data_IF_178403977876
#
_entry.id   IF_178403977876
#
_cell.length_a   1.000
_cell.length_b   1.000
_cell.length_c   1.000
_cell.angle_alpha   90.00
_cell.angle_beta   90.00
_cell.angle_gamma   90.00
#
_symmetry.space_group_name_H-M   'P 1'
#
loop_
_entity.id
_entity.type
_entity.pdbx_description
1 polymer ?
#
# COMPACT_ATOMS: atom_id res chain seq x y z
N UNK A 1 10.72 -20.50 3.54
CA UNK A 1 11.12 -18.99 3.35
C UNK A 1 10.14 -18.41 2.58
N UNK A 2 8.89 -17.44 3.62
CA UNK A 2 8.05 -16.54 2.85
C UNK A 2 8.51 -15.31 1.90
N UNK A 3 8.76 -15.65 0.76
CA UNK A 3 9.04 -14.42 -0.41
C UNK A 3 7.99 -13.57 -0.78
N UNK A 4 6.50 -13.92 -0.58
CA UNK A 4 5.82 -13.31 -0.92
C UNK A 4 5.38 -11.68 -0.30
N UNK A 5 4.81 -10.80 -1.19
CA UNK A 5 4.74 -9.12 -0.75
C UNK A 5 3.95 -9.23 0.63
N UNK A 6 4.45 -8.38 1.75
CA UNK A 6 3.82 -8.65 3.08
C UNK A 6 2.14 -7.83 2.43
N UNK A 7 1.20 -8.34 3.37
CA UNK A 7 -0.24 -8.03 2.86
C UNK A 7 -0.50 -7.83 4.29
N UNK A 8 -1.76 -6.51 4.34
CA UNK A 8 -2.48 -5.75 5.07
C UNK A 8 -3.95 -5.78 5.26
N UNK A 9 -4.46 -6.40 6.04
CA UNK A 9 -5.84 -6.79 6.04
C UNK A 9 -6.43 -5.76 6.50
N UNK A 10 -5.98 -4.66 7.77
CA UNK A 10 -6.08 -3.41 7.99
C UNK A 10 -5.93 -3.38 9.65
N UNK A 11 -7.16 -2.85 10.52
CA UNK A 11 -7.12 -3.09 11.38
C UNK A 11 -6.94 -1.99 12.31
N UNK A 12 -6.67 -1.68 13.86
CA UNK A 12 -6.10 -0.64 14.86
C UNK A 12 -4.52 -1.81 15.24
N UNK A 13 -3.54 -1.23 14.11
CA UNK A 13 -2.40 -2.13 14.83
C UNK A 13 -1.23 -1.36 13.76
N UNK A 14 -0.74 0.14 15.03
CA UNK A 14 0.25 0.59 14.57
C UNK A 14 1.08 -0.13 14.35
N UNK A 15 1.91 -1.02 14.72
CA UNK A 15 3.28 -1.70 15.12
C UNK A 15 2.89 -2.55 13.46
N UNK A 16 1.72 -3.13 13.58
CA UNK A 16 1.74 -3.78 12.12
C UNK A 16 1.67 -3.25 10.97
N UNK A 17 1.08 -1.82 10.86
CA UNK A 17 1.21 -1.04 9.62
C UNK A 17 2.50 -0.46 9.31
N UNK A 18 3.11 -0.30 10.36
CA UNK A 18 4.66 -0.16 10.18
C UNK A 18 5.43 -1.27 9.67
N UNK A 19 5.62 -2.51 10.17
CA UNK A 19 6.14 -3.34 9.65
C UNK A 19 5.75 -3.76 8.47
N UNK A 20 4.34 -3.51 7.74
CA UNK A 20 3.81 -3.55 6.69
C UNK A 20 4.36 -2.52 5.95
N UNK A 21 5.16 -1.37 5.97
CA UNK A 21 5.70 -0.25 5.10
C UNK A 21 6.95 -0.04 4.86
N UNK A 22 7.17 -0.87 5.92
CA UNK A 22 8.90 -0.91 5.90
C UNK A 22 9.31 -2.27 4.88
N UNK A 23 8.42 -3.25 5.10
CA UNK A 23 8.28 -4.63 4.00
C UNK A 23 8.53 -3.86 2.54
N UNK A 24 7.57 -3.49 2.41
CA UNK A 24 7.05 -2.75 0.88
C UNK A 24 7.83 -1.68 0.16
N UNK A 25 8.33 -0.83 1.51
CA UNK A 25 9.54 0.12 0.80
C UNK A 25 10.79 -0.58 0.98
N UNK A 26 11.27 -1.57 1.55
CA UNK A 26 12.34 -2.49 0.72
C UNK A 26 11.78 -3.03 -0.12
N UNK A 27 10.69 -3.74 -0.58
CA UNK A 27 10.62 -4.55 -2.00
C UNK A 27 10.44 -3.17 -3.16
N UNK A 28 9.98 -2.14 -3.33
CA UNK A 28 10.29 -1.16 -4.15
C UNK A 28 11.99 -0.88 -4.09
N UNK A 29 12.28 -0.25 -3.11
CA UNK A 29 13.78 -0.46 -3.43
C UNK A 29 14.90 -1.27 -3.73
N UNK A 30 14.49 -2.73 -3.48
CA UNK A 30 14.67 -4.04 -4.40
C UNK A 30 14.47 -4.17 -5.77
N UNK A 31 13.71 -3.37 -5.97
CA UNK A 31 13.12 -3.21 -7.14
C UNK A 31 13.33 -2.25 -8.17
N UNK A 32 13.70 -1.06 -7.37
CA UNK A 32 14.13 0.47 -8.41
C UNK A 32 12.86 0.80 -9.00
N UNK A 33 11.93 0.44 -7.41
CA UNK A 33 10.61 1.20 -8.40
C UNK A 33 10.71 2.26 -8.08
N UNK A 34 9.97 3.37 -9.51
CA UNK A 34 9.71 4.67 -9.71
C UNK A 34 8.88 4.84 -8.86
N UNK A 35 9.08 6.64 -8.12
CA UNK A 35 8.12 6.82 -7.56
C UNK A 35 6.40 6.94 -8.02
N UNK A 36 6.47 7.24 -9.34
CA UNK A 36 4.83 7.11 -10.06
C UNK A 36 4.15 5.94 -9.64
N UNK A 37 4.96 4.66 -9.59
CA UNK A 37 4.43 3.32 -9.32
C UNK A 37 4.40 2.69 -7.74
N UNK A 38 4.61 3.01 -7.19
CA UNK A 38 4.68 3.11 -5.69
C UNK A 38 3.22 3.00 -5.28
N UNK A 39 2.74 3.94 -5.27
CA UNK A 39 0.95 3.86 -4.80
C UNK A 39 0.57 3.04 -5.23
N UNK A 40 0.41 2.28 -6.96
CA UNK A 40 -0.46 1.59 -7.56
C UNK A 40 0.21 0.71 -7.04
N UNK A 41 1.17 0.02 -7.09
CA UNK A 41 1.92 -1.24 -5.94
C UNK A 41 1.68 -1.64 -5.04
N UNK A 42 1.97 -0.51 -4.29
CA UNK A 42 1.42 -0.63 -2.57
C UNK A 42 0.11 -0.82 -2.41
N UNK A 43 -0.90 -0.55 -3.04
CA UNK A 43 -2.61 -0.67 -3.35
C UNK A 43 -2.67 -2.21 -3.39
N UNK A 44 -2.05 -2.60 -4.28
CA UNK A 44 -2.49 -4.14 -4.50
C UNK A 44 -1.92 -4.83 -3.78
N UNK A 45 -0.97 -5.48 -2.48
CA UNK A 45 -0.78 -5.76 -1.44
C UNK A 45 -1.71 -5.15 0.02
N UNK A 46 -2.67 -4.51 0.05
CA UNK A 46 -3.95 -4.03 0.69
C UNK A 46 -4.75 -5.62 0.34
N UNK A 47 -5.51 -4.92 2.06
CA UNK A 47 -6.70 -6.26 1.71
C UNK A 47 -7.32 -6.11 3.00
N UNK A 48 -8.54 -7.14 2.39
CA UNK A 48 -9.76 -6.53 3.48
C UNK A 48 -10.14 -5.20 3.34
N UNK A 49 -10.00 -5.08 5.04
CA UNK A 49 -10.62 -3.00 5.38
C UNK A 49 -9.49 -2.50 4.59
N UNK A 50 -8.64 -2.97 4.71
CA UNK A 50 -6.96 -1.99 4.00
C UNK A 50 -7.87 -1.37 2.31
N UNK A 51 -8.25 -2.74 1.81
CA UNK A 51 -8.64 -2.50 0.23
C UNK A 51 -9.71 -1.47 0.35
N UNK A 52 -10.84 -1.98 1.00
CA UNK A 52 -12.30 -0.94 0.92
C UNK A 52 -11.43 0.38 1.30
N UNK A 53 -10.98 0.60 2.31
CA UNK A 53 -10.69 2.21 3.00
C UNK A 53 -10.09 2.85 1.51
N UNK A 54 -8.83 2.16 1.13
CA UNK A 54 -8.15 2.59 -0.10
C UNK A 54 -8.66 3.20 -1.35
N UNK A 55 -9.66 2.15 -1.37
CA UNK A 55 -10.83 2.26 -2.73
C UNK A 55 -11.47 3.53 -2.72
N UNK A 56 -12.08 3.55 -1.48
CA UNK A 56 -12.32 5.13 -0.87
C UNK A 56 -11.72 6.18 -0.82
N UNK A 57 -10.78 5.82 -0.34
CA UNK A 57 -9.60 7.21 -0.58
C UNK A 57 -9.25 7.63 -1.85
N UNK A 58 -8.87 6.67 -2.46
CA UNK A 58 -7.97 6.89 -3.99
C UNK A 58 -8.72 7.33 -4.88
N UNK A 59 -10.55 7.48 -4.75
CA UNK A 59 -11.55 7.97 -5.47
C UNK A 59 -11.84 9.46 -5.03
N UNK A 60 -11.69 9.79 -3.73
CA UNK A 60 -11.25 11.36 -2.98
C UNK A 60 -10.07 12.08 -3.61
N UNK A 61 -8.99 11.55 -3.69
CA UNK A 61 -7.69 12.12 -3.50
C UNK A 61 -7.15 12.18 -5.36
N UNK A 62 -8.45 11.10 -6.31
CA UNK A 62 -7.83 11.24 -7.56
C UNK A 62 -9.35 12.61 -7.87
N UNK A 63 -10.19 12.91 -7.39
CA UNK A 63 -11.43 13.95 -7.23
C UNK A 63 -10.84 15.16 -7.20
N UNK A 64 -9.66 15.37 -6.27
CA UNK A 64 -8.75 16.48 -5.86
C UNK A 64 -7.99 16.89 -6.72
N UNK A 65 -7.92 16.29 -8.13
CA UNK A 65 -6.42 16.01 -9.54
C UNK A 65 -7.15 16.63 -10.60
N UNK A 66 -8.52 16.93 -10.58
CA UNK A 66 -9.04 17.85 -11.92
C UNK A 66 -9.40 18.94 -11.55
N UNK A 67 -8.20 19.85 -11.61
CA UNK A 67 -8.65 21.28 -11.86
C UNK A 67 -7.22 21.69 -12.07
#
# INVERSE_FOLDING_TARGET
MKNGPPIFDGGYDPEGAQKWLEGVERIFKAMRCQDEHKVNLGSYVLHEEADYWWGNASQRLGAGGAL
#
